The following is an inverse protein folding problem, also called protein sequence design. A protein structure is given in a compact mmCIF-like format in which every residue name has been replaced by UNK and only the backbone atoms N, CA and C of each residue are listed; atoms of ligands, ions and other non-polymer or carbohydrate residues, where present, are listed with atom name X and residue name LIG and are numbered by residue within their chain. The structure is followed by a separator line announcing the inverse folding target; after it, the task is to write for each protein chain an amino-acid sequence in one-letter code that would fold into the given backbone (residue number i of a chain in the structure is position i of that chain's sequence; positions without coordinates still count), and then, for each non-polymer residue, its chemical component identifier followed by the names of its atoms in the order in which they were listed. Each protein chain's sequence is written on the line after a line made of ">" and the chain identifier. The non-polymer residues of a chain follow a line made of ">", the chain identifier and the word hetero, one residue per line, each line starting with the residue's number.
data_IF_461427146071
#
_entry.id   IF_461427146071
#
_cell.length_a   1.000
_cell.length_b   1.000
_cell.length_c   1.000
_cell.angle_alpha   90.00
_cell.angle_beta   90.00
_cell.angle_gamma   90.00
#
_symmetry.space_group_name_H-M   'P 1'
#
loop_
_entity.id
_entity.type
_entity.pdbx_description
1 polymer ?
#
# COMPACT_ATOMS: atom_id res chain seq x y z
N UNK A 1 3.71 14.17 -22.26
CA UNK A 1 3.20 13.99 -20.83
C UNK A 1 2.05 14.42 -21.67
N UNK A 2 1.16 13.90 -21.34
CA UNK A 2 -0.03 14.24 -21.90
C UNK A 2 -0.94 15.33 -21.29
N UNK A 3 -1.24 16.56 -21.49
CA UNK A 3 -2.10 17.51 -20.70
C UNK A 3 -3.48 17.18 -21.36
N UNK A 4 -4.02 16.35 -20.15
CA UNK A 4 -5.38 16.46 -19.78
C UNK A 4 -5.92 17.21 -19.42
N UNK A 5 -7.14 17.79 -19.36
CA UNK A 5 -8.27 18.68 -19.13
C UNK A 5 -8.44 18.12 -17.79
N UNK A 6 -8.82 16.67 -17.65
CA UNK A 6 -9.61 16.10 -15.86
C UNK A 6 -9.23 16.45 -15.00
N UNK A 7 -10.50 16.96 -14.12
CA UNK A 7 -10.04 18.14 -12.44
C UNK A 7 -11.35 17.75 -11.72
N UNK A 8 -10.99 16.92 -10.57
CA UNK A 8 -11.91 17.61 -9.56
C UNK A 8 -11.52 17.72 -8.71
N UNK A 9 -12.42 19.06 -7.89
CA UNK A 9 -11.98 20.12 -7.13
C UNK A 9 -12.86 20.14 -6.02
N UNK A 10 -12.60 19.44 -4.68
CA UNK A 10 -13.32 19.30 -3.54
C UNK A 10 -13.30 20.58 -2.47
N UNK A 11 -14.31 21.27 -2.25
CA UNK A 11 -13.83 22.67 -1.43
C UNK A 11 -15.00 21.96 -0.24
N UNK A 12 -14.84 22.98 0.79
CA UNK A 12 -15.64 23.10 2.18
C UNK A 12 -16.40 24.07 1.56
N UNK A 13 -17.94 23.66 2.21
CA UNK A 13 -18.82 24.58 1.84
C UNK A 13 -19.75 24.60 2.93
N UNK A 14 -19.62 25.93 4.21
CA UNK A 14 -20.49 25.75 5.31
C UNK A 14 -19.30 24.31 5.95
N UNK A 15 -20.08 23.48 6.92
CA UNK A 15 -19.67 22.62 7.53
C UNK A 15 -19.79 21.18 6.89
N UNK A 16 -19.81 21.17 5.69
CA UNK A 16 -19.54 20.11 4.31
C UNK A 16 -18.45 19.81 3.61
N UNK A 17 -18.21 18.97 3.06
CA UNK A 17 -17.27 18.56 1.83
C UNK A 17 -17.99 18.71 0.45
N UNK A 18 -18.12 19.17 -0.63
CA UNK A 18 -19.03 19.80 -1.85
C UNK A 18 -18.07 19.30 -2.84
N UNK A 19 -18.14 18.74 -3.93
CA UNK A 19 -17.83 19.01 -5.18
C UNK A 19 -18.15 20.56 -6.07
N UNK A 20 -16.90 21.01 -5.99
CA UNK A 20 -17.46 22.01 -6.96
C UNK A 20 -17.01 22.50 -8.13
N UNK A 21 -16.05 21.51 -8.64
CA UNK A 21 -15.95 21.58 -10.21
C UNK A 21 -15.59 19.69 -10.48
N UNK A 22 -15.45 19.65 -11.22
CA UNK A 22 -16.06 18.16 -12.04
C UNK A 22 -15.75 17.96 -13.78
N UNK A 23 -14.57 17.67 -14.08
CA UNK A 23 -14.24 17.75 -15.20
C UNK A 23 -14.07 16.41 -15.38
N UNK A 24 -15.09 15.09 -15.99
CA UNK A 24 -14.35 13.37 -16.47
C UNK A 24 -13.60 13.67 -17.72
N UNK A 25 -13.75 14.45 -18.53
CA UNK A 25 -13.19 14.31 -20.03
C UNK A 25 -11.72 13.86 -20.32
N UNK A 26 -11.49 13.12 -20.69
CA UNK A 26 -10.13 13.06 -20.81
C UNK A 26 -9.57 12.77 -22.39
N UNK A 27 -8.59 13.26 -23.26
CA UNK A 27 -8.11 13.42 -23.92
C UNK A 27 -7.60 12.43 -25.04
N UNK A 28 -7.09 11.26 -23.93
CA UNK A 28 -6.39 9.92 -24.09
C UNK A 28 -7.98 9.01 -23.23
N UNK A 29 -6.81 7.26 -23.79
CA UNK A 29 -7.81 6.63 -23.47
C UNK A 29 -7.60 6.38 -21.85
N UNK A 30 -8.53 6.12 -20.86
CA UNK A 30 -8.16 5.17 -19.45
C UNK A 30 -7.51 4.19 -19.64
N UNK A 31 -6.69 4.15 -18.39
CA UNK A 31 -5.83 2.69 -18.56
C UNK A 31 -6.56 1.76 -17.87
N UNK A 32 -6.01 0.91 -18.63
CA UNK A 32 -6.49 -0.74 -18.76
C UNK A 32 -6.73 -1.23 -17.52
N UNK A 33 -8.00 -2.17 -16.98
CA UNK A 33 -7.99 -2.91 -15.91
C UNK A 33 -6.66 -3.53 -15.56
N UNK A 34 -5.80 -4.40 -16.69
CA UNK A 34 -4.80 -5.15 -16.17
C UNK A 34 -3.56 -4.32 -16.01
N UNK A 35 -3.36 -2.78 -16.40
CA UNK A 35 -2.61 -1.62 -15.64
C UNK A 35 -2.81 -0.83 -14.20
N UNK A 36 -3.30 -1.50 -13.77
CA UNK A 36 -4.05 -1.26 -12.47
C UNK A 36 -2.97 -1.83 -11.08
N UNK A 37 -2.32 -2.95 -11.51
CA UNK A 37 -1.47 -3.20 -10.72
C UNK A 37 -0.19 -2.26 -10.60
N UNK A 38 -0.01 -1.69 -11.68
CA UNK A 38 1.53 -0.66 -11.42
C UNK A 38 0.62 0.76 -10.80
N UNK A 39 -0.32 0.99 -10.38
CA UNK A 39 -0.94 2.29 -9.52
C UNK A 39 -0.54 1.65 -8.04
N UNK A 40 0.33 2.57 -7.72
CA UNK A 40 0.86 2.47 -6.72
C UNK A 40 -0.27 2.15 -4.90
N UNK A 41 -1.14 2.98 -5.75
CA UNK A 41 -2.82 2.82 -4.60
C UNK A 41 -2.96 1.31 -4.17
N UNK A 42 -3.03 0.80 -5.68
CA UNK A 42 -4.00 -0.55 -5.30
C UNK A 42 -2.38 -1.79 -5.18
N UNK A 43 -0.97 -1.20 -4.90
CA UNK A 43 -0.03 -2.16 -4.72
C UNK A 43 -0.21 -2.74 -3.17
N UNK A 44 -1.36 -3.14 -2.80
CA UNK A 44 -1.37 -3.50 -1.17
C UNK A 44 -1.06 -4.92 -0.80
N UNK A 45 0.37 -5.19 0.19
CA UNK A 45 0.18 -6.61 0.49
C UNK A 45 -1.33 -6.62 1.51
N UNK A 46 -2.00 -7.66 1.58
CA UNK A 46 -2.70 -7.81 2.79
C UNK A 46 -2.10 -8.15 3.95
N UNK A 47 -3.39 -8.29 5.43
CA UNK A 47 -2.35 -8.29 6.62
C UNK A 47 -2.51 -9.87 6.34
N UNK A 48 -3.00 -11.05 5.77
CA UNK A 48 -2.80 -12.23 6.19
C UNK A 48 -1.33 -12.43 5.32
N UNK A 49 -1.20 -12.04 4.05
CA UNK A 49 0.00 -11.96 3.53
C UNK A 49 1.34 -11.46 4.43
N UNK A 50 0.67 -10.25 4.68
CA UNK A 50 2.17 -9.85 5.52
C UNK A 50 2.25 -10.87 7.23
N UNK A 51 1.07 -11.42 6.98
CA UNK A 51 1.48 -12.54 8.79
C UNK A 51 2.38 -13.99 7.98
N UNK A 52 1.99 -14.05 6.64
CA UNK A 52 2.75 -15.48 6.31
C UNK A 52 3.88 -14.76 5.83
N UNK A 53 4.29 -13.27 4.97
CA UNK A 53 5.74 -12.99 5.09
C UNK A 53 5.98 -12.89 6.48
N UNK A 54 5.71 -12.31 7.11
CA UNK A 54 6.62 -12.61 8.92
C UNK A 54 7.05 -13.62 9.01
N UNK A 55 6.01 -14.80 9.36
CA UNK A 55 6.68 -16.12 9.50
C UNK A 55 7.48 -16.95 8.80
N UNK A 56 7.66 -16.76 7.19
CA UNK A 56 8.83 -16.79 6.22
C UNK A 56 9.64 -16.21 6.65
N UNK A 57 9.95 -14.94 7.11
CA UNK A 57 11.01 -14.23 7.48
C UNK A 57 11.62 -14.81 8.82
N UNK A 58 11.28 -15.34 9.45
CA UNK A 58 11.92 -15.90 10.53
C UNK A 58 12.57 -16.97 11.04
N UNK A 59 11.84 -17.61 9.63
CA UNK A 59 12.40 -19.17 8.96
C UNK A 59 13.84 -18.64 7.69
N UNK A 60 14.31 -16.96 7.58
CA UNK A 60 14.86 -16.87 6.62
C UNK A 60 14.55 -16.76 5.54
N UNK A 61 13.19 -16.93 4.57
CA UNK A 61 13.23 -17.66 3.41
C UNK A 61 13.70 -16.21 2.72
N UNK A 62 14.33 -16.94 1.43
CA UNK A 62 14.63 -15.65 0.45
C UNK A 62 13.45 -14.82 0.24
N UNK A 63 13.76 -13.85 -0.64
CA UNK A 63 12.35 -12.68 -0.79
C UNK A 63 11.85 -13.92 -2.12
N UNK A 64 12.62 -14.40 -3.25
CA UNK A 64 12.34 -14.55 -4.28
C UNK A 64 11.36 -15.91 -4.16
N UNK A 65 11.43 -16.79 -2.94
CA UNK A 65 10.70 -17.95 -2.72
C UNK A 65 9.19 -17.20 -1.89
N UNK A 66 9.54 -16.64 -0.73
CA UNK A 66 8.45 -15.81 -0.87
C UNK A 66 7.11 -15.43 -1.83
N UNK A 67 8.15 -14.27 -2.34
CA UNK A 67 6.69 -13.85 -3.65
C UNK A 67 6.55 -15.10 -4.49
N UNK A 68 7.35 -16.50 -4.69
CA UNK A 68 6.32 -17.47 -5.54
C UNK A 68 5.21 -18.10 -4.70
N UNK A 69 5.45 -18.44 -3.20
CA UNK A 69 4.50 -18.44 -1.98
C UNK A 69 3.41 -17.56 -2.13
N UNK A 70 3.09 -16.81 -2.20
CA UNK A 70 1.86 -15.50 -2.39
C UNK A 70 1.83 -15.37 -3.85
N UNK A 71 2.47 -15.55 -4.95
CA UNK A 71 1.67 -15.84 -5.69
C UNK A 71 0.97 -16.96 -6.58
N UNK A 72 1.67 -18.26 -6.03
CA UNK A 72 0.65 -19.30 -5.87
C UNK A 72 -0.75 -19.17 -5.18
N UNK A 73 -0.77 -18.12 -3.99
CA UNK A 73 -1.67 -18.27 -3.35
C UNK A 73 -2.90 -17.27 -3.86
N UNK A 74 -2.27 -16.44 -4.95
CA UNK A 74 -3.26 -15.47 -5.62
C UNK A 74 -3.79 -16.08 -6.85
N UNK A 75 -3.14 -17.55 -7.19
CA UNK A 75 -3.47 -17.82 -8.71
C UNK A 75 -2.58 -17.38 -9.61
N UNK A 76 -1.34 -16.98 -9.38
CA UNK A 76 -0.34 -16.70 -10.56
C UNK A 76 0.30 -15.24 -10.24
N UNK A 77 1.61 -15.27 -11.02
CA UNK A 77 2.57 -13.92 -10.54
C UNK A 77 1.71 -12.81 -10.95
N UNK A 78 1.02 -12.96 -12.37
CA UNK A 78 -0.14 -12.12 -13.17
C UNK A 78 -1.15 -11.36 -12.19
N UNK A 79 -1.37 -12.12 -10.96
CA UNK A 79 -2.40 -11.01 -10.18
C UNK A 79 -1.97 -10.85 -8.69
N UNK A 80 -0.74 -10.94 -8.90
CA UNK A 80 -0.06 -10.49 -7.74
C UNK A 80 -0.14 -8.45 -7.89
N UNK A 81 -0.61 -7.99 -6.92
CA UNK A 81 -0.32 -6.57 -7.53
C UNK A 81 0.63 -5.94 -6.79
N UNK A 82 1.59 -6.22 -6.38
CA UNK A 82 2.93 -5.99 -6.00
C UNK A 82 3.85 -6.52 -6.10
N UNK A 83 5.45 -6.29 -6.09
CA UNK A 83 6.69 -6.46 -6.78
C UNK A 83 7.66 -7.09 -5.14
N UNK A 84 8.61 -7.99 -5.81
CA UNK A 84 9.84 -8.08 -4.90
C UNK A 84 10.06 -7.25 -4.06
N UNK A 85 9.72 -6.24 -5.08
CA UNK A 85 10.34 -4.95 -3.85
C UNK A 85 9.90 -4.41 -3.13
N UNK A 86 8.47 -4.15 -2.63
CA UNK A 86 7.33 -4.67 -1.65
C UNK A 86 7.34 -5.33 -0.87
N UNK A 87 7.64 -6.68 -0.75
CA UNK A 87 8.24 -7.76 -0.29
C UNK A 87 9.44 -7.25 0.87
N UNK A 88 10.65 -7.00 -0.16
CA UNK A 88 11.66 -6.27 0.42
C UNK A 88 11.27 -5.14 1.20
N UNK A 89 10.90 -4.24 1.02
CA UNK A 89 9.83 -2.71 2.12
C UNK A 89 9.38 -3.68 3.22
N UNK A 90 8.46 -4.88 2.79
CA UNK A 90 7.81 -4.85 4.13
C UNK A 90 9.01 -5.41 5.16
N UNK A 91 10.00 -6.54 4.75
CA UNK A 91 11.07 -7.48 5.68
C UNK A 91 12.12 -5.91 5.69
N UNK A 92 12.17 -4.54 5.17
CA UNK A 92 12.58 -3.93 6.45
C UNK A 92 11.87 -3.33 7.18
N UNK A 93 10.40 -2.87 6.88
CA UNK A 93 9.42 -2.70 7.78
C UNK A 93 9.24 -3.47 9.56
N UNK A 94 9.28 -5.21 9.65
CA UNK A 94 9.37 -6.25 10.38
C UNK A 94 10.79 -5.66 11.17
N UNK A 95 12.03 -5.28 10.15
CA UNK A 95 13.33 -5.18 11.22
C UNK A 95 12.80 -3.78 11.91
N UNK A 96 12.76 -2.96 11.53
CA UNK A 96 12.32 -1.71 12.41
C UNK A 96 11.40 -1.68 13.47
N UNK A 97 10.51 -2.60 13.69
CA UNK A 97 9.45 -2.75 14.81
C UNK A 97 10.26 -3.95 15.79
N UNK A 98 11.21 -4.87 15.11
CA UNK A 98 11.80 -5.87 15.58
C UNK A 98 12.97 -5.47 16.10
N UNK A 99 13.55 -4.06 16.01
CA UNK A 99 14.53 -3.26 16.08
C UNK A 99 14.85 -2.85 17.63
N UNK A 100 13.59 -2.25 18.11
CA UNK A 100 13.39 -1.52 18.91
C UNK A 100 14.30 -2.32 20.45
N UNK A 101 14.17 -3.99 20.33
CA UNK A 101 14.64 -4.47 21.33
C UNK A 101 15.03 -5.90 21.36
N UNK A 102 16.69 -5.72 21.24
CA UNK A 102 17.01 -7.27 20.51
C UNK A 102 16.34 -8.82 21.74
N UNK A 103 16.25 -9.55 20.98
CA UNK A 103 16.27 -10.84 21.19
C UNK A 103 14.51 -11.39 21.42
N UNK A 104 14.03 -12.47 21.35
CA UNK A 104 13.33 -13.40 21.31
C UNK A 104 12.19 -12.58 20.26
N UNK A 105 11.05 -13.95 19.49
CA UNK A 105 10.15 -13.81 18.56
C UNK A 105 9.01 -13.88 19.61
N UNK A 106 8.41 -12.77 19.75
CA UNK A 106 6.60 -12.88 20.42
C UNK A 106 5.83 -13.85 19.23
N UNK A 107 5.28 -14.54 19.48
CA UNK A 107 3.82 -14.98 18.72
C UNK A 107 2.47 -14.54 18.46
N UNK A 108 2.62 -13.16 19.55
CA UNK A 108 2.06 -12.13 19.68
C UNK A 108 2.33 -10.82 19.51
N UNK A 109 2.71 -10.58 18.75
CA UNK A 109 2.36 -8.76 18.12
C UNK A 109 0.47 -8.38 17.64
N UNK A 110 -0.57 -9.29 18.22
CA UNK A 110 -1.36 -8.63 18.25
C UNK A 110 -1.39 -6.93 18.37
N UNK A 111 -2.06 -6.54 17.76
CA UNK A 111 -2.77 -4.88 18.05
C UNK A 111 -1.75 -3.92 17.87
N UNK A 112 -1.28 -3.28 16.42
CA UNK A 112 -1.83 -2.08 16.13
C UNK A 112 -1.68 -1.95 14.52
N UNK A 113 -2.95 -1.79 14.02
CA UNK A 113 -3.08 -1.02 12.97
C UNK A 113 -2.35 0.42 13.09
N UNK A 114 -1.05 0.54 12.44
CA UNK A 114 -0.65 1.82 12.37
C UNK A 114 -0.93 1.96 10.75
N UNK A 115 -1.94 2.59 10.60
CA UNK A 115 -2.06 3.56 9.03
C UNK A 115 -0.91 4.58 9.34
N UNK A 116 0.26 3.50 8.68
CA UNK A 116 1.13 4.71 7.93
C UNK A 116 0.31 5.43 7.32
N UNK A 117 -0.43 6.61 7.20
CA UNK A 117 -0.34 7.60 6.49
C UNK A 117 0.96 8.24 5.80
N UNK A 118 1.84 8.34 4.94
CA UNK A 118 2.68 8.74 4.68
C UNK A 118 2.47 10.11 3.48
N UNK A 119 2.13 11.21 3.74
CA UNK A 119 2.88 12.45 2.62
C UNK A 119 2.46 12.55 1.71
N UNK A 120 0.94 13.02 1.86
CA UNK A 120 0.46 14.87 1.00
C UNK A 120 -0.86 15.11 1.61
N UNK A 121 -1.25 14.78 2.69
CA UNK A 121 -2.29 15.83 2.84
C UNK A 121 -1.87 16.72 3.70
N UNK A 122 -2.01 18.27 3.25
CA UNK A 122 -1.33 19.01 4.37
C UNK A 122 -2.98 19.39 5.54
N UNK A 123 -2.53 18.49 6.41
CA UNK A 123 -3.51 19.04 7.41
C UNK A 123 -3.29 20.42 8.22
N UNK A 124 -3.77 21.58 8.62
CA UNK A 124 -3.39 22.48 9.03
C UNK A 124 -3.81 22.15 10.75
N UNK A 125 -3.10 23.07 11.46
CA UNK A 125 -3.17 22.83 12.84
C UNK A 125 -4.54 23.35 13.13
N UNK A 126 -4.93 22.79 14.52
CA UNK A 126 -5.60 23.28 14.93
C UNK A 126 -4.98 23.22 16.51
N UNK A 127 -5.45 24.29 17.17
CA UNK A 127 -4.52 24.80 18.45
C UNK A 127 -5.46 24.37 19.46
N UNK A 128 -5.73 24.02 20.67
CA UNK A 128 -6.71 24.32 21.72
C UNK A 128 -5.52 25.92 22.37
#
# INVERSE_FOLDING_TARGET
>A
MTTCPTEMVISEVGDSWTITRLNLEHKHALSRTNEIKFLKPHMNITEEEKTLTRTLNLINVPNRMIMVVLSYLRGGLSLVPYTKKDVSNFKTSIRKECGVNGAVLPIFCNGAVRICCSSNFKQTKIIE
#
